data_IF_508183846936
#
_entry.id   IF_508183846936
#
_cell.length_a   1.000
_cell.length_b   1.000
_cell.length_c   1.000
_cell.angle_alpha   90.00
_cell.angle_beta   90.00
_cell.angle_gamma   90.00
#
_symmetry.space_group_name_H-M   'P 1'
#
loop_
_entity.id
_entity.type
_entity.pdbx_description
1 polymer ?
#
# COMPACT_ATOMS: atom_id res chain seq x y z
N UNK A 1 35.66 -37.33 66.25
CA UNK A 1 34.39 -37.38 65.77
C UNK A 1 34.42 -35.99 65.19
N UNK A 2 34.42 -35.41 64.07
CA UNK A 2 33.80 -34.09 63.49
C UNK A 2 33.35 -34.53 62.23
N UNK A 3 31.88 -34.20 62.50
CA UNK A 3 30.85 -33.98 61.37
C UNK A 3 31.07 -32.92 60.49
N UNK A 4 31.73 -32.64 59.38
CA UNK A 4 31.85 -31.28 58.75
C UNK A 4 30.31 -31.67 57.68
N UNK A 5 29.51 -30.61 58.50
CA UNK A 5 28.33 -29.89 57.72
C UNK A 5 28.41 -29.00 56.40
N UNK A 6 27.53 -29.50 55.29
CA UNK A 6 27.21 -28.91 54.02
C UNK A 6 27.11 -27.57 54.04
N UNK A 7 27.19 -27.00 52.88
CA UNK A 7 26.74 -25.68 51.97
C UNK A 7 27.04 -25.97 50.69
N UNK A 8 26.55 -26.45 49.66
CA UNK A 8 26.44 -26.26 48.08
C UNK A 8 25.29 -24.32 48.15
N UNK A 9 26.27 -23.51 47.52
CA UNK A 9 25.40 -22.13 47.31
C UNK A 9 25.20 -22.60 45.83
N UNK A 10 23.93 -22.89 45.42
CA UNK A 10 23.43 -22.90 44.16
C UNK A 10 23.35 -20.90 43.86
N UNK A 11 23.98 -20.59 43.05
CA UNK A 11 24.01 -19.18 42.66
C UNK A 11 22.84 -19.67 40.74
N UNK A 12 21.53 -19.18 41.38
CA UNK A 12 20.17 -18.89 40.45
C UNK A 12 20.52 -17.65 39.75
N UNK A 13 21.61 -17.52 38.22
CA UNK A 13 21.35 -16.22 37.83
C UNK A 13 19.87 -16.20 36.88
N UNK A 14 19.45 -15.58 37.65
CA UNK A 14 18.26 -15.03 37.04
C UNK A 14 18.61 -14.60 35.65
N UNK A 15 18.30 -15.11 34.73
CA UNK A 15 18.43 -14.24 33.08
C UNK A 15 16.72 -13.42 32.85
N UNK A 16 17.57 -12.47 33.13
CA UNK A 16 16.48 -11.13 32.63
C UNK A 16 16.65 -11.06 31.40
N UNK A 17 15.63 -11.47 30.73
CA UNK A 17 14.95 -11.58 29.13
C UNK A 17 14.77 -9.95 29.02
N UNK A 18 15.92 -9.20 28.33
CA UNK A 18 15.49 -7.50 27.94
C UNK A 18 14.20 -8.01 26.89
N UNK A 19 12.69 -7.52 27.45
CA UNK A 19 11.73 -7.64 26.24
C UNK A 19 11.70 -6.16 25.33
N UNK A 20 12.15 -6.46 24.20
CA UNK A 20 12.27 -5.57 22.94
C UNK A 20 10.88 -4.86 23.04
N UNK A 21 11.04 -3.48 23.32
CA UNK A 21 9.94 -2.58 22.84
C UNK A 21 8.87 -3.37 22.13
N UNK A 22 7.34 -3.62 21.93
CA UNK A 22 6.72 -3.81 20.82
C UNK A 22 6.64 -2.58 19.84
N UNK A 23 7.50 -2.15 18.72
CA UNK A 23 7.17 -1.30 18.38
C UNK A 23 6.01 -1.42 17.60
N UNK A 24 4.93 -0.37 17.10
CA UNK A 24 3.59 -0.12 16.33
C UNK A 24 4.69 -0.67 15.00
N UNK A 25 3.88 -1.66 14.22
CA UNK A 25 4.06 -2.13 12.67
C UNK A 25 4.26 -0.57 11.72
N UNK A 26 4.97 -0.45 11.10
CA UNK A 26 5.05 0.47 9.53
C UNK A 26 3.69 0.42 9.49
N UNK A 27 2.30 1.26 8.99
CA UNK A 27 1.04 0.68 7.94
C UNK A 27 1.12 1.89 7.35
N UNK A 28 1.00 2.00 5.81
CA UNK A 28 0.36 3.05 5.04
C UNK A 28 -0.86 3.29 5.70
N UNK A 29 -0.97 4.96 5.99
CA UNK A 29 -2.37 5.56 5.72
C UNK A 29 -3.46 6.28 5.04
N UNK A 30 -4.85 5.21 4.53
CA UNK A 30 -5.45 5.98 3.34
C UNK A 30 -6.21 6.72 3.72
N UNK A 31 -6.21 7.86 3.02
CA UNK A 31 -7.96 8.38 3.11
C UNK A 31 -8.55 8.43 1.63
N UNK A 32 -10.06 8.23 1.56
CA UNK A 32 -10.53 8.05 0.71
C UNK A 32 -11.24 9.35 0.15
N UNK A 33 -11.05 10.23 -1.17
CA UNK A 33 -10.68 11.34 -1.06
C UNK A 33 -12.18 11.44 -1.94
N UNK A 34 -12.38 10.45 -2.80
CA UNK A 34 -13.59 10.44 -3.67
C UNK A 34 -13.83 9.25 -3.99
N UNK A 35 -15.15 8.55 -3.95
CA UNK A 35 -15.61 7.18 -4.35
C UNK A 35 -16.87 7.23 -4.86
N UNK A 36 -17.06 6.83 -6.38
CA UNK A 36 -17.81 6.79 -7.25
C UNK A 36 -19.21 5.95 -6.11
N UNK A 37 -20.54 5.95 -6.57
CA UNK A 37 -21.50 5.52 -5.90
C UNK A 37 -21.79 4.51 -6.37
N UNK A 38 -21.51 3.70 -7.47
CA UNK A 38 -21.53 2.35 -7.87
C UNK A 38 -20.43 2.02 -8.46
N UNK A 39 -20.33 0.74 -7.99
CA UNK A 39 -18.82 0.12 -7.65
C UNK A 39 -18.71 -1.45 -8.29
N UNK A 40 -19.37 -1.29 -9.78
CA UNK A 40 -19.16 -3.18 -9.93
C UNK A 40 -17.81 -3.70 -9.92
N UNK A 41 -16.50 -2.73 -10.50
CA UNK A 41 -15.19 -3.68 -10.59
C UNK A 41 -14.53 -2.65 -9.05
N UNK A 42 -13.86 -3.68 -8.53
CA UNK A 42 -12.83 -3.42 -7.38
C UNK A 42 -11.97 -3.97 -7.70
N UNK A 43 -10.65 -3.39 -7.17
CA UNK A 43 -9.48 -3.90 -7.57
C UNK A 43 -8.91 -4.97 -6.22
N UNK A 44 -8.37 -5.78 -6.71
CA UNK A 44 -8.22 -7.08 -6.13
C UNK A 44 -6.68 -7.48 -6.43
N UNK A 45 -6.14 -8.35 -5.26
CA UNK A 45 -4.75 -9.54 -5.47
C UNK A 45 -4.64 -9.80 -6.94
N UNK A 46 -3.96 -9.48 -7.52
CA UNK A 46 -3.32 -9.79 -8.93
C UNK A 46 -4.03 -9.52 -9.97
N UNK A 47 -5.03 -8.27 -9.71
CA UNK A 47 -5.65 -7.45 -10.84
C UNK A 47 -4.40 -6.58 -11.51
N UNK A 48 -4.22 -6.53 -12.77
CA UNK A 48 -3.48 -5.12 -13.48
C UNK A 48 -4.33 -4.00 -13.28
N UNK A 49 -3.82 -3.06 -12.83
CA UNK A 49 -4.07 -1.66 -12.45
C UNK A 49 -3.65 -0.85 -13.67
N UNK A 50 -4.72 0.63 -13.68
CA UNK A 50 -3.91 1.47 -14.18
C UNK A 50 -4.30 2.43 -13.39
N UNK A 51 -3.25 3.12 -13.03
CA UNK A 51 -3.20 4.33 -11.56
C UNK A 51 -2.38 5.79 -12.41
N UNK A 52 -3.39 6.92 -12.09
CA UNK A 52 -2.99 8.25 -12.12
C UNK A 52 -2.38 8.40 -10.85
N UNK A 53 -1.40 9.54 -10.83
CA UNK A 53 -0.76 9.53 -9.54
C UNK A 53 -0.31 10.87 -9.62
N UNK A 54 0.24 11.48 -7.97
CA UNK A 54 0.98 12.79 -7.71
C UNK A 54 1.79 12.03 -6.46
N UNK A 55 3.23 12.01 -6.67
CA UNK A 55 3.97 11.58 -5.60
C UNK A 55 4.15 12.82 -4.57
N UNK A 56 4.28 13.10 -3.90
CA UNK A 56 4.90 14.30 -2.99
C UNK A 56 5.78 13.98 -1.94
N UNK A 57 6.79 14.62 -1.30
CA UNK A 57 7.26 14.87 -0.11
C UNK A 57 6.45 15.54 0.93
N UNK A 58 7.27 15.55 2.51
CA UNK A 58 6.19 15.41 3.53
C UNK A 58 6.56 17.57 3.28
N UNK A 59 7.25 17.96 2.30
CA UNK A 59 7.23 19.34 2.65
C UNK A 59 6.35 19.90 1.68
N UNK A 60 5.53 18.58 0.67
CA UNK A 60 4.67 19.35 -0.27
C UNK A 60 5.36 18.92 -2.00
N UNK A 61 6.15 19.10 -1.79
CA UNK A 61 7.25 18.89 -3.30
C UNK A 61 6.82 17.91 -3.77
N UNK A 62 6.44 18.17 -4.92
CA UNK A 62 6.23 17.11 -5.89
C UNK A 62 7.70 16.53 -6.29
N UNK A 63 7.82 15.09 -6.75
CA UNK A 63 9.02 14.01 -7.00
C UNK A 63 8.67 13.48 -8.13
N UNK A 64 7.18 13.17 -8.41
CA UNK A 64 6.84 12.33 -9.37
C UNK A 64 5.16 12.62 -9.67
N UNK A 65 5.11 12.64 -10.84
CA UNK A 65 3.35 12.92 -11.67
C UNK A 65 3.37 12.32 -12.63
N UNK A 66 2.08 11.00 -12.69
CA UNK A 66 1.73 10.53 -13.69
C UNK A 66 1.26 11.72 -15.24
N UNK A 67 0.47 13.01 -14.67
CA UNK A 67 -0.44 14.00 -15.47
C UNK A 67 0.52 14.66 -16.12
N UNK A 68 1.71 14.88 -16.43
CA UNK A 68 2.75 15.54 -16.92
C UNK A 68 2.98 14.45 -18.00
N UNK A 69 2.74 13.23 -17.82
CA UNK A 69 3.25 12.28 -19.35
C UNK A 69 1.48 11.72 -19.69
N UNK A 70 0.69 12.39 -19.53
CA UNK A 70 -0.93 11.69 -20.18
C UNK A 70 -0.64 10.60 -19.77
N UNK A 71 -0.22 9.39 -19.19
CA UNK A 71 0.08 8.09 -19.65
C UNK A 71 0.13 7.53 -17.74
N UNK A 72 -1.36 6.87 -17.39
CA UNK A 72 -1.08 5.95 -16.48
C UNK A 72 0.06 5.26 -16.05
N UNK A 73 0.18 4.79 -15.15
CA UNK A 73 1.34 3.54 -14.08
C UNK A 73 0.30 2.59 -14.32
N UNK A 74 0.35 1.40 -15.39
CA UNK A 74 0.33 0.09 -15.31
C UNK A 74 1.09 -0.84 -14.63
N UNK A 75 0.33 -1.81 -13.43
CA UNK A 75 1.41 -2.73 -12.99
C UNK A 75 0.28 -3.66 -12.25
N UNK A 76 0.62 -5.20 -12.11
CA UNK A 76 0.11 -6.08 -11.02
C UNK A 76 -0.09 -5.70 -9.91
N UNK A 77 -1.21 -5.50 -8.95
CA UNK A 77 -1.36 -5.39 -7.48
C UNK A 77 -1.00 -6.64 -6.67
N UNK A 78 -0.12 -6.42 -5.60
CA UNK A 78 0.22 -7.03 -5.10
C UNK A 78 1.18 -7.93 -5.29
N UNK A 79 1.75 -7.87 -6.12
CA UNK A 79 3.19 -8.90 -6.55
C UNK A 79 4.42 -8.52 -6.01
N UNK A 80 4.42 -7.15 -5.53
CA UNK A 80 5.59 -6.33 -5.24
C UNK A 80 6.42 -5.54 -6.55
N UNK A 81 5.40 -5.48 -7.59
CA UNK A 81 6.06 -4.57 -8.71
C UNK A 81 5.89 -2.89 -8.28
N UNK A 82 5.47 -2.96 -7.29
CA UNK A 82 5.32 -1.40 -6.96
C UNK A 82 5.92 -1.27 -5.29
N UNK A 83 6.35 0.03 -4.57
CA UNK A 83 6.06 -0.01 -3.23
C UNK A 83 5.03 -0.49 -2.09
N UNK A 84 5.54 -1.22 -1.41
CA UNK A 84 4.67 -1.87 -0.31
C UNK A 84 3.40 -1.22 -0.13
N UNK A 85 3.42 -0.04 0.33
CA UNK A 85 2.65 0.89 0.57
C UNK A 85 1.61 1.04 -0.40
N UNK A 86 1.70 0.94 -1.92
CA UNK A 86 0.85 0.84 -3.08
C UNK A 86 -0.11 -0.62 -2.78
N UNK A 87 0.86 -1.62 -2.73
CA UNK A 87 0.27 -3.12 -2.74
C UNK A 87 -0.58 -3.57 -1.20
N UNK A 88 -0.56 -2.66 -0.80
CA UNK A 88 -1.40 -2.66 0.66
C UNK A 88 -2.71 -1.72 0.33
N UNK A 89 -2.00 -0.30 -0.07
CA UNK A 89 -3.16 1.26 0.14
C UNK A 89 -4.19 1.09 -1.01
N UNK A 90 -4.27 0.34 -2.28
CA UNK A 90 -4.41 0.55 -3.38
C UNK A 90 -5.79 -1.25 -3.44
N UNK A 91 -5.89 -2.24 -2.33
CA UNK A 91 -7.25 -2.86 -2.44
C UNK A 91 -8.43 -2.67 -2.17
N UNK A 92 -9.13 -2.97 -2.63
CA UNK A 92 -10.96 -2.80 -2.70
C UNK A 92 -11.29 -1.35 -3.01
N UNK A 93 -10.32 -0.62 -4.03
CA UNK A 93 -10.55 0.84 -5.49
C UNK A 93 -11.77 0.33 -6.42
N UNK A 94 -13.10 1.17 -5.74
CA UNK A 94 -13.53 1.55 -7.12
C UNK A 94 -12.69 1.81 -8.39
N UNK A 95 -13.24 1.88 -9.96
CA UNK A 95 -12.45 2.36 -10.99
C UNK A 95 -12.97 3.85 -10.92
N UNK A 96 -12.60 5.17 -10.61
CA UNK A 96 -12.83 5.97 -10.83
C UNK A 96 -12.46 6.94 -9.34
N UNK A 97 -12.14 5.66 -8.35
CA UNK A 97 -11.86 5.70 -6.84
C UNK A 97 -10.77 6.97 -6.85
N UNK A 98 -10.50 8.28 -5.84
CA UNK A 98 -9.30 8.88 -5.56
C UNK A 98 -9.11 8.68 -3.80
N UNK A 99 -7.74 8.62 -3.74
CA UNK A 99 -7.22 8.48 -2.11
C UNK A 99 -6.44 9.23 -2.09
N UNK A 100 -6.00 9.10 -0.75
CA UNK A 100 -4.33 10.07 -0.66
C UNK A 100 -3.82 8.95 0.56
N UNK A 101 -2.64 8.63 0.07
CA UNK A 101 -2.04 7.64 0.68
C UNK A 101 -0.46 8.53 1.68
N UNK A 102 -0.77 8.41 2.73
CA UNK A 102 0.42 8.65 3.65
C UNK A 102 1.48 7.28 3.71
N UNK A 103 2.18 7.17 3.00
CA UNK A 103 3.00 6.10 3.20
C UNK A 103 4.41 6.11 3.90
N UNK A 104 4.90 5.95 5.16
CA UNK A 104 5.94 5.44 6.21
C UNK A 104 6.94 4.80 4.99
N UNK A 105 8.60 5.61 5.25
CA UNK A 105 9.89 5.26 4.50
C UNK A 105 9.78 3.84 4.81
N UNK A 106 9.68 3.06 5.60
CA UNK A 106 9.30 1.38 5.56
C UNK A 106 8.60 0.52 4.35
N UNK A 107 7.66 1.48 3.94
CA UNK A 107 6.87 0.98 3.09
C UNK A 107 6.43 1.71 1.93
N UNK A 108 7.84 2.53 1.54
CA UNK A 108 8.11 2.84 0.52
C UNK A 108 9.66 2.53 0.17
N UNK A 109 10.47 3.38 -0.34
CA UNK A 109 11.55 3.28 -0.81
C UNK A 109 12.68 2.79 0.69
N UNK A 110 12.22 2.54 1.99
CA UNK A 110 13.41 1.88 3.42
C UNK A 110 14.85 3.22 3.19
N UNK A 111 15.71 2.94 3.82
CA UNK A 111 16.48 3.53 4.45
C UNK A 111 17.63 3.92 3.48
N UNK A 112 17.73 3.34 1.87
CA UNK A 112 18.73 3.41 0.91
C UNK A 112 17.85 4.79 -0.09
N UNK A 113 16.59 5.15 0.27
CA UNK A 113 16.02 5.79 -1.26
C UNK A 113 15.98 5.01 -2.13
N UNK A 114 15.88 6.36 -3.45
CA UNK A 114 15.81 5.77 -4.99
C UNK A 114 16.45 6.25 -5.79
N UNK A 115 17.96 6.45 -5.97
CA UNK A 115 18.12 6.58 -7.70
C UNK A 115 18.28 8.56 -7.36
N UNK A 116 19.04 8.50 -6.29
CA UNK A 116 19.59 9.76 -5.94
C UNK A 116 17.88 11.10 -5.91
N UNK A 117 16.95 10.18 -6.24
CA UNK A 117 15.45 11.17 -6.36
C UNK A 117 14.95 11.17 -5.20
N UNK A 118 15.15 9.74 -4.38
CA UNK A 118 14.02 9.95 -3.50
C UNK A 118 15.14 9.69 -2.23
N UNK A 119 15.16 10.60 -1.05
CA UNK A 119 15.93 10.62 -0.30
C UNK A 119 15.72 9.33 0.43
N UNK A 120 16.74 8.74 1.53
CA UNK A 120 16.89 7.99 2.38
C UNK A 120 15.64 8.48 3.61
N UNK A 121 15.14 7.03 4.20
CA UNK A 121 13.85 7.36 5.15
C UNK A 121 13.16 8.38 4.75
N UNK A 122 12.92 8.33 3.21
CA UNK A 122 11.63 9.57 2.92
C UNK A 122 10.30 8.92 3.17
N UNK A 123 9.06 10.13 4.12
CA UNK A 123 7.56 9.51 4.05
C UNK A 123 7.56 10.42 2.92
N UNK A 124 6.59 9.63 2.08
CA UNK A 124 5.65 9.56 1.14
C UNK A 124 4.14 10.22 1.18
N UNK A 125 3.69 11.07 -0.02
CA UNK A 125 2.59 11.06 -0.04
C UNK A 125 1.81 11.04 -1.36
N UNK A 126 1.07 10.14 -1.62
CA UNK A 126 0.27 9.87 -2.74
C UNK A 126 -1.30 10.30 -2.75
N UNK A 127 -1.15 11.09 -4.05
CA UNK A 127 -2.54 11.55 -4.45
C UNK A 127 -2.87 10.32 -5.51
N UNK A 128 -3.88 9.68 -5.56
CA UNK A 128 -4.24 8.50 -6.46
C UNK A 128 -5.43 8.09 -6.83
N UNK A 129 -5.66 7.84 -8.33
CA UNK A 129 -6.85 7.40 -8.96
C UNK A 129 -6.63 6.36 -9.81
N UNK A 130 -7.60 5.70 -9.60
CA UNK A 130 -7.67 4.20 -10.09
C UNK A 130 -8.47 4.82 -11.78
N UNK A 131 -8.08 4.23 -12.77
CA UNK A 131 -8.60 4.75 -13.75
C UNK A 131 -9.04 3.89 -14.53
N UNK A 132 -8.63 2.33 -14.61
CA UNK A 132 -9.70 0.99 -14.38
C UNK A 132 -8.23 -0.09 -14.23
N UNK A 133 -9.52 -1.37 -14.26
CA UNK A 133 -8.51 -2.29 -14.01
C UNK A 133 -8.95 -3.38 -14.72
N UNK A 134 -7.52 -3.29 -15.81
CA UNK A 134 -7.06 -4.19 -17.28
C UNK A 134 -7.94 -5.54 -17.36
N UNK A 135 -8.74 -5.94 -18.37
CA UNK A 135 -9.37 -7.13 -18.91
C UNK A 135 -10.19 -7.43 -17.52
N UNK A 136 -11.11 -6.69 -16.18
CA UNK A 136 -11.77 -6.70 -15.61
C UNK A 136 -13.20 -5.99 -15.88
N UNK A 137 -13.71 -6.65 -16.92
CA UNK A 137 -14.94 -5.51 -17.54
C UNK A 137 -16.13 -5.68 -16.17
N UNK A 138 -17.14 -4.79 -16.09
CA UNK A 138 -18.85 -4.58 -15.33
C UNK A 138 -19.42 -5.32 -15.78
N UNK A 139 -19.78 -6.15 -14.94
CA UNK A 139 -20.60 -7.55 -15.22
C UNK A 139 -22.51 -6.58 -16.14
N UNK A 140 -22.55 -5.34 -15.66
CA UNK A 140 -23.83 -4.84 -15.90
C UNK A 140 -23.81 -4.59 -17.54
N UNK A 141 -22.44 -4.03 -17.66
CA UNK A 141 -22.38 -3.78 -19.32
C UNK A 141 -22.44 -4.53 -20.35
N UNK A 142 -22.46 -6.08 -19.95
CA UNK A 142 -23.20 -7.06 -21.22
C UNK A 142 -24.49 -7.08 -20.73
N UNK A 143 -25.40 -7.27 -19.51
CA UNK A 143 -26.64 -6.92 -19.87
C UNK A 143 -27.14 -5.86 -20.63
N UNK A 144 -26.86 -4.70 -20.38
CA UNK A 144 -27.29 -3.80 -21.31
C UNK A 144 -27.09 -3.91 -22.47
N UNK A 145 -25.48 -5.00 -22.96
CA UNK A 145 -25.30 -4.18 -24.75
C UNK A 145 -26.22 -5.67 -25.31
N UNK A 146 -26.65 -6.54 -24.43
CA UNK A 146 -27.19 -7.89 -24.90
C UNK A 146 -28.96 -8.07 -24.65
N UNK A 147 -29.50 -6.60 -24.55
CA UNK A 147 -30.89 -6.60 -24.46
C UNK A 147 -31.04 -5.97 -25.78
N UNK A 148 -31.83 -6.79 -26.66
CA UNK A 148 -32.92 -6.37 -27.96
C UNK A 148 -33.36 -5.15 -28.08
N UNK A 149 -33.56 -4.46 -27.29
CA UNK A 149 -33.80 -3.31 -27.26
C UNK A 149 -33.26 -1.72 -27.63
N UNK A 150 -31.80 -2.41 -27.75
CA UNK A 150 -30.75 -0.65 -27.80
C UNK A 150 -30.61 -0.63 -29.25
N UNK A 151 -31.10 -1.86 -30.14
CA UNK A 151 -30.37 -1.63 -31.35
C UNK A 151 -31.01 -0.75 -32.51
N UNK A 152 -32.64 0.22 -31.99
CA UNK A 152 -33.27 0.77 -32.97
C UNK A 152 -33.33 2.36 -32.09
N UNK A 153 -31.83 3.38 -32.64
CA UNK A 153 -31.91 4.49 -32.60
C UNK A 153 -30.94 4.86 -33.61
#
# INVERSE_FOLDING_TARGET
MLRTLVTVLALASAVMGAQKPKTKEPRVKITVDHKPEDCPVRSRQNDMLAMHYVGKFKDGSVFDNSYDRNMPLEFTLGTGMVIKGWDEGLKDMCVGEKRTLFIPYQMAYGEGGFAGRIPPKADLTFEVELVDVIGRRDPKQYEYKDDPKHDEL
#
